data_IF_721896353933
#
_entry.id   IF_721896353933
#
_cell.length_a   1.000
_cell.length_b   1.000
_cell.length_c   1.000
_cell.angle_alpha   90.00
_cell.angle_beta   90.00
_cell.angle_gamma   90.00
#
_symmetry.space_group_name_H-M   'P 1'
#
loop_
_entity.id
_entity.type
_entity.pdbx_description
1 polymer ?
#
# COMPACT_ATOMS: atom_id res chain seq x y z
N UNK A 1 -43.04 29.12 -34.75
CA UNK A 1 -42.62 30.19 -33.80
C UNK A 1 -41.32 29.25 -33.46
N UNK A 2 -40.50 29.78 -33.93
CA UNK A 2 -39.33 30.76 -34.20
C UNK A 2 -38.06 29.83 -33.68
N UNK A 3 -36.83 29.09 -34.31
CA UNK A 3 -35.86 30.33 -35.13
C UNK A 3 -35.24 31.10 -33.64
N UNK A 4 -34.27 30.67 -33.61
CA UNK A 4 -33.01 31.17 -33.91
C UNK A 4 -31.41 30.27 -33.43
N UNK A 5 -30.56 29.90 -34.33
CA UNK A 5 -29.48 29.55 -34.18
C UNK A 5 -28.04 30.53 -33.55
N UNK A 6 -27.45 29.95 -32.98
CA UNK A 6 -26.39 30.21 -32.90
C UNK A 6 -25.17 31.74 -31.68
N UNK A 7 -25.00 31.30 -31.16
CA UNK A 7 -23.46 31.84 -30.20
C UNK A 7 -22.75 31.58 -29.67
N UNK A 8 -21.27 31.06 -30.43
CA UNK A 8 -20.01 30.94 -29.99
C UNK A 8 -19.93 29.60 -28.85
N UNK A 9 -20.00 28.85 -28.85
CA UNK A 9 -18.63 28.23 -27.99
C UNK A 9 -18.73 27.91 -26.73
N UNK A 10 -19.95 27.82 -26.68
CA UNK A 10 -20.63 27.34 -24.99
C UNK A 10 -20.52 25.70 -24.71
N UNK A 11 -20.23 24.73 -24.38
CA UNK A 11 -20.27 23.72 -24.00
C UNK A 11 -21.78 23.80 -22.95
N UNK A 12 -22.92 22.89 -23.28
CA UNK A 12 -23.75 23.20 -22.41
C UNK A 12 -23.50 22.99 -20.49
N UNK A 13 -24.30 23.74 -19.57
CA UNK A 13 -23.37 23.74 -18.20
C UNK A 13 -23.26 22.05 -17.44
N UNK A 14 -23.62 21.11 -18.11
CA UNK A 14 -23.45 19.96 -17.45
C UNK A 14 -21.85 19.50 -18.01
N UNK A 15 -21.81 19.70 -19.62
CA UNK A 15 -20.81 19.57 -19.88
C UNK A 15 -19.61 20.37 -19.81
N UNK A 16 -20.09 21.61 -19.42
CA UNK A 16 -18.74 22.35 -18.49
C UNK A 16 -18.32 22.39 -17.33
N UNK A 17 -19.77 21.43 -16.29
CA UNK A 17 -18.88 20.61 -14.87
C UNK A 17 -17.98 19.96 -15.32
N UNK A 18 -18.25 19.21 -16.04
CA UNK A 18 -17.32 17.84 -16.53
C UNK A 18 -16.03 17.97 -17.40
N UNK A 19 -15.99 19.05 -17.61
CA UNK A 19 -14.99 19.89 -18.44
C UNK A 19 -14.15 20.30 -17.26
N UNK A 20 -14.78 21.27 -15.91
CA UNK A 20 -13.88 21.86 -14.76
C UNK A 20 -13.33 20.14 -14.04
N UNK A 21 -14.27 20.06 -13.79
CA UNK A 21 -13.76 18.29 -12.95
C UNK A 21 -12.75 17.74 -13.58
N UNK A 22 -12.52 17.26 -15.07
CA UNK A 22 -11.94 16.55 -15.75
C UNK A 22 -10.63 17.65 -15.80
N UNK A 23 -10.65 18.72 -15.61
CA UNK A 23 -9.31 19.77 -15.65
C UNK A 23 -8.94 19.32 -14.00
N UNK A 24 -9.26 19.56 -13.30
CA UNK A 24 -9.06 19.30 -12.01
C UNK A 24 -8.22 18.10 -11.29
N UNK A 25 -9.11 17.20 -12.01
CA UNK A 25 -8.70 15.72 -11.80
C UNK A 25 -7.30 15.84 -12.30
N UNK A 26 -7.02 15.97 -13.74
CA UNK A 26 -5.95 15.84 -13.98
C UNK A 26 -4.68 16.76 -13.66
N UNK A 27 -4.77 17.65 -12.73
CA UNK A 27 -3.78 18.50 -11.68
C UNK A 27 -3.74 17.41 -10.92
N UNK A 28 -4.83 17.64 -10.28
CA UNK A 28 -4.38 16.67 -8.61
C UNK A 28 -3.52 15.36 -9.20
N UNK A 29 -4.12 14.80 -9.92
CA UNK A 29 -2.83 13.25 -10.53
C UNK A 29 -1.97 13.81 -11.11
N UNK A 30 -1.96 14.80 -11.41
CA UNK A 30 -0.34 14.89 -11.79
C UNK A 30 0.67 15.31 -10.68
N UNK A 31 0.11 16.36 -9.83
CA UNK A 31 0.62 16.61 -8.71
C UNK A 31 1.41 15.52 -8.22
N UNK A 32 0.26 14.73 -7.69
CA UNK A 32 0.51 13.67 -6.79
C UNK A 32 1.55 12.46 -7.72
N UNK A 33 1.18 12.41 -9.11
CA UNK A 33 2.53 11.14 -9.65
C UNK A 33 3.75 11.97 -9.71
N UNK A 34 3.94 12.97 -9.89
CA UNK A 34 5.68 13.57 -9.58
C UNK A 34 5.87 13.78 -8.46
N UNK A 35 5.16 13.69 -7.22
CA UNK A 35 5.37 13.89 -5.76
C UNK A 35 5.56 13.07 -5.40
N UNK A 36 5.71 11.61 -5.36
CA UNK A 36 5.59 10.71 -4.26
C UNK A 36 6.85 10.63 -3.45
N UNK A 37 7.22 10.76 -2.39
CA UNK A 37 7.77 10.31 -0.98
C UNK A 37 7.58 9.02 -0.39
N UNK A 38 9.01 8.17 -1.02
CA UNK A 38 8.22 6.34 -0.75
C UNK A 38 9.45 6.43 0.65
N UNK A 39 8.84 5.70 1.55
CA UNK A 39 9.36 5.39 2.87
C UNK A 39 10.16 4.50 2.94
N UNK A 40 11.73 5.06 3.50
CA UNK A 40 12.39 4.21 3.43
C UNK A 40 12.46 2.73 4.98
N UNK A 41 12.32 1.87 3.62
CA UNK A 41 11.38 0.33 4.49
C UNK A 41 12.21 -1.05 3.82
N UNK A 42 13.47 -0.99 4.44
CA UNK A 42 14.11 -2.21 3.80
C UNK A 42 14.19 -3.35 5.06
N UNK A 43 13.45 -4.61 4.62
CA UNK A 43 13.18 -5.84 5.16
C UNK A 43 14.36 -7.02 5.31
N UNK A 44 14.56 -7.55 3.79
CA UNK A 44 15.93 -8.03 3.34
C UNK A 44 16.14 -7.67 1.85
N UNK A 45 17.27 -9.06 1.02
CA UNK A 45 17.43 -8.09 -0.33
C UNK A 45 17.02 -7.50 -1.05
N UNK A 46 15.53 -7.43 -1.19
CA UNK A 46 15.11 -6.11 -2.44
C UNK A 46 15.17 -5.17 -1.45
N UNK A 47 15.60 -4.84 -0.28
CA UNK A 47 16.18 -3.47 0.08
C UNK A 47 17.14 -2.87 -0.81
N UNK A 48 18.08 -3.88 -1.04
CA UNK A 48 19.57 -3.40 -1.58
C UNK A 48 19.46 -2.72 -3.10
N UNK A 49 18.21 -3.77 -3.84
CA UNK A 49 17.91 -3.26 -5.26
C UNK A 49 17.01 -1.96 -4.85
N UNK A 50 16.52 -1.93 -3.84
CA UNK A 50 15.80 -0.28 -3.59
C UNK A 50 16.49 0.71 -3.48
N UNK A 51 17.68 0.46 -2.89
CA UNK A 51 18.93 1.18 -2.54
C UNK A 51 19.88 1.54 -3.94
N UNK A 52 19.49 0.68 -4.25
CA UNK A 52 20.19 1.26 -6.02
C UNK A 52 19.76 1.14 -7.09
N UNK A 53 18.41 1.35 -7.26
CA UNK A 53 17.28 2.14 -7.74
C UNK A 53 17.32 4.16 -7.49
N UNK A 54 17.88 4.56 -6.33
CA UNK A 54 18.56 5.62 -5.82
C UNK A 54 19.89 5.54 -6.50
N UNK A 55 20.35 4.96 -6.76
CA UNK A 55 21.46 5.45 -7.12
C UNK A 55 21.75 6.17 -8.60
N UNK A 56 22.83 7.33 -8.94
CA UNK A 56 22.52 7.67 -10.22
C UNK A 56 22.50 6.87 -11.62
N UNK A 57 22.79 5.56 -11.55
CA UNK A 57 22.83 4.63 -12.51
C UNK A 57 21.14 4.48 -12.94
N UNK A 58 20.59 4.52 -12.34
CA UNK A 58 18.68 4.22 -12.37
C UNK A 58 18.04 5.23 -11.71
N UNK A 59 18.48 6.62 -11.11
CA UNK A 59 18.08 7.45 -10.47
C UNK A 59 16.37 7.28 -10.34
N UNK A 60 16.09 6.97 -9.15
CA UNK A 60 14.09 7.50 -9.29
C UNK A 60 14.33 8.86 -8.85
N UNK A 61 15.00 9.75 -8.99
CA UNK A 61 14.47 11.27 -8.43
C UNK A 61 13.84 11.49 -9.89
N UNK A 62 14.01 10.94 -11.03
CA UNK A 62 13.57 11.55 -12.69
C UNK A 62 12.32 11.11 -12.41
N UNK A 63 11.32 10.29 -11.07
CA UNK A 63 10.07 10.17 -11.38
C UNK A 63 9.49 10.59 -10.02
N UNK A 64 10.45 11.85 -9.55
CA UNK A 64 9.63 12.63 -8.06
C UNK A 64 9.78 11.20 -6.85
N UNK A 65 10.78 10.71 -6.46
CA UNK A 65 11.04 9.96 -5.87
C UNK A 65 12.35 10.13 -5.14
N UNK A 66 12.61 11.73 -5.29
CA UNK A 66 13.84 11.58 -4.65
C UNK A 66 13.91 11.52 -3.24
N UNK A 67 12.96 11.80 -2.76
CA UNK A 67 13.29 11.96 -1.27
C UNK A 67 12.59 10.67 -0.47
N UNK A 68 13.52 9.86 -0.18
CA UNK A 68 13.41 8.50 0.72
C UNK A 68 13.27 8.96 2.31
N UNK A 69 12.23 9.19 2.44
CA UNK A 69 11.76 9.53 3.90
C UNK A 69 11.85 8.67 4.92
N UNK A 70 12.38 9.08 6.17
CA UNK A 70 12.32 7.59 7.39
C UNK A 70 11.32 7.95 8.47
N UNK A 71 10.55 8.81 8.08
CA UNK A 71 9.22 8.92 8.71
C UNK A 71 8.11 8.64 8.17
N UNK A 72 6.75 7.54 8.86
CA UNK A 72 5.60 7.46 7.81
C UNK A 72 4.59 8.27 7.55
N UNK A 73 4.78 9.48 8.57
CA UNK A 73 3.76 10.66 8.98
C UNK A 73 4.34 11.46 7.47
N UNK A 74 5.29 11.30 6.79
CA UNK A 74 5.82 12.22 5.97
C UNK A 74 5.87 11.56 4.02
N UNK A 75 5.94 10.06 4.45
CA UNK A 75 6.11 9.51 3.49
C UNK A 75 4.36 9.50 2.72
N UNK A 76 4.32 8.83 1.31
CA UNK A 76 2.79 8.29 0.90
C UNK A 76 3.02 7.31 0.46
N UNK A 77 3.90 6.42 -0.13
CA UNK A 77 4.58 5.40 -0.78
C UNK A 77 5.29 4.57 0.24
N UNK A 78 4.33 3.26 0.98
CA UNK A 78 5.17 2.31 1.11
C UNK A 78 5.86 0.88 0.61
N UNK A 79 6.83 0.84 0.14
CA UNK A 79 7.34 -0.45 -0.74
C UNK A 79 7.70 -0.85 0.19
N UNK A 80 7.12 -2.40 0.24
CA UNK A 80 7.34 -3.52 0.89
C UNK A 80 9.02 -3.99 0.29
N UNK A 81 10.03 -3.77 0.85
CA UNK A 81 11.01 -4.06 -0.06
C UNK A 81 11.89 -5.80 0.50
N UNK A 82 10.93 -7.19 0.52
CA UNK A 82 11.59 -8.33 0.96
C UNK A 82 10.97 -9.05 1.70
N UNK A 83 11.33 -9.77 2.78
CA UNK A 83 10.52 -10.41 3.52
C UNK A 83 9.71 -10.59 4.45
N UNK A 84 8.75 -10.60 4.57
CA UNK A 84 7.73 -9.98 5.50
C UNK A 84 7.57 -11.42 6.57
N UNK A 85 8.49 -11.03 7.96
CA UNK A 85 8.04 -12.38 9.20
C UNK A 85 6.80 -11.92 9.63
N UNK A 86 6.22 -13.14 10.16
CA UNK A 86 4.47 -12.56 11.22
C UNK A 86 5.01 -11.72 12.43
N UNK A 87 6.25 -11.65 12.85
CA UNK A 87 6.37 -10.49 13.77
C UNK A 87 6.99 -8.91 13.48
N UNK A 88 7.33 -8.68 12.19
CA UNK A 88 7.16 -7.43 11.36
C UNK A 88 6.17 -7.07 10.47
N UNK A 89 5.01 -7.84 10.40
CA UNK A 89 3.51 -7.61 10.05
C UNK A 89 2.81 -6.25 10.80
N UNK A 90 2.66 -6.70 12.48
CA UNK A 90 2.19 -5.54 13.18
C UNK A 90 3.03 -4.51 13.14
N UNK A 91 4.30 -3.81 12.80
CA UNK A 91 5.06 -2.89 12.71
C UNK A 91 4.33 -2.15 11.31
N UNK A 92 4.31 -3.58 10.07
CA UNK A 92 4.34 -2.77 8.80
C UNK A 92 2.77 -1.98 9.29
N UNK A 93 1.52 -2.75 10.02
CA UNK A 93 0.46 -2.40 9.70
C UNK A 93 0.12 -1.15 10.46
N UNK A 94 1.02 -1.11 11.65
CA UNK A 94 1.37 0.70 12.45
C UNK A 94 1.84 1.77 11.54
N UNK A 95 2.95 1.25 10.93
CA UNK A 95 3.52 2.24 9.74
C UNK A 95 2.57 2.92 8.65
N UNK A 96 1.81 1.88 8.54
CA UNK A 96 0.69 2.22 7.31
C UNK A 96 -0.43 2.86 7.77
N UNK A 97 -1.00 2.86 8.86
CA UNK A 97 -1.86 3.53 9.67
C UNK A 97 -1.67 4.62 9.76
N UNK A 98 -0.23 5.26 10.18
CA UNK A 98 0.51 6.16 10.52
C UNK A 98 0.69 6.98 9.41
N UNK A 99 0.90 6.89 8.23
CA UNK A 99 0.77 7.24 7.03
C UNK A 99 -0.33 8.36 6.60
N UNK A 100 -0.06 9.36 6.01
CA UNK A 100 -1.11 10.12 5.82
C UNK A 100 -2.11 9.66 4.55
N UNK A 101 -3.15 10.36 4.47
CA UNK A 101 -3.89 9.73 2.88
C UNK A 101 -3.87 11.23 2.22
N UNK A 102 -3.30 11.01 1.05
CA UNK A 102 -3.87 9.29 0.37
C UNK A 102 -1.93 8.49 0.41
N UNK A 103 -2.28 7.28 0.31
CA UNK A 103 -1.10 6.30 0.77
C UNK A 103 -1.50 4.65 -0.39
N UNK A 104 -0.21 4.44 -0.77
CA UNK A 104 -0.03 3.76 -1.73
C UNK A 104 0.98 2.73 -1.39
N UNK A 105 0.62 1.57 -1.83
CA UNK A 105 1.37 0.34 -1.12
C UNK A 105 2.31 -0.70 -2.48
N UNK A 106 3.49 -0.61 -2.71
CA UNK A 106 4.38 -1.60 -3.44
C UNK A 106 5.04 -2.92 -2.56
N UNK A 107 4.29 -4.20 -2.95
CA UNK A 107 5.06 -5.62 -2.96
C UNK A 107 5.95 -5.60 -3.69
N UNK A 108 7.58 -5.86 -3.11
CA UNK A 108 8.87 -5.44 -4.05
C UNK A 108 8.88 -6.83 -3.79
N UNK A 109 9.41 -7.67 -4.79
CA UNK A 109 9.61 -9.21 -4.58
C UNK A 109 9.05 -10.33 -4.50
N UNK A 110 9.65 -11.27 -4.58
CA UNK A 110 8.51 -13.08 -4.45
C UNK A 110 8.06 -12.65 -3.37
N UNK A 111 9.15 -12.58 -1.54
CA UNK A 111 8.82 -13.00 -0.44
C UNK A 111 7.80 -11.80 -0.17
N UNK A 112 7.60 -10.29 -0.42
CA UNK A 112 6.32 -9.80 -0.17
C UNK A 112 5.18 -10.27 -0.94
N UNK A 113 5.38 -10.99 -2.53
CA UNK A 113 4.11 -11.14 -2.79
C UNK A 113 3.74 -12.26 -2.28
N UNK A 114 3.96 -13.27 -1.67
CA UNK A 114 3.26 -14.41 -1.33
C UNK A 114 4.16 -15.74 -0.74
N UNK A 115 4.91 -14.89 -0.03
CA UNK A 115 6.65 -15.32 0.61
C UNK A 115 7.50 -15.89 0.08
N UNK A 116 7.87 -16.42 -1.35
CA UNK A 116 8.79 -16.41 -2.34
C UNK A 116 9.31 -18.28 -1.66
N UNK A 117 10.84 -18.13 -1.39
CA UNK A 117 11.52 -19.43 -1.36
C UNK A 117 11.13 -19.92 0.28
N UNK A 118 10.60 -18.92 1.17
CA UNK A 118 10.53 -19.02 2.37
C UNK A 118 8.88 -19.30 2.86
N UNK A 119 7.40 -19.40 1.54
CA UNK A 119 6.33 -19.72 2.26
C UNK A 119 6.09 -20.89 2.89
N UNK A 120 7.11 -21.62 3.08
CA UNK A 120 6.88 -22.62 3.58
C UNK A 120 7.20 -22.52 4.96
N UNK A 121 8.00 -21.80 5.53
CA UNK A 121 9.08 -21.31 6.90
C UNK A 121 7.66 -20.94 7.79
N UNK A 122 7.61 -21.50 9.12
CA UNK A 122 7.20 -20.97 9.95
C UNK A 122 6.95 -19.78 10.36
N UNK A 123 8.19 -18.83 10.21
CA UNK A 123 7.64 -17.23 10.55
C UNK A 123 7.82 -16.55 8.88
N UNK A 124 7.25 -16.96 8.18
CA UNK A 124 6.88 -15.85 6.78
C UNK A 124 5.57 -16.05 6.94
N UNK A 125 5.13 -14.90 6.23
CA UNK A 125 4.08 -14.64 5.37
C UNK A 125 3.66 -14.67 4.46
N UNK A 126 2.90 -15.97 3.80
CA UNK A 126 2.65 -16.33 2.63
C UNK A 126 2.20 -14.91 1.58
N UNK A 127 2.54 -13.92 1.39
CA UNK A 127 2.19 -12.28 1.07
C UNK A 127 1.72 -11.11 1.82
N UNK A 128 1.71 -9.93 1.97
CA UNK A 128 1.72 -8.86 2.24
C UNK A 128 0.23 -8.33 2.21
N UNK A 129 -0.49 -8.72 1.02
CA UNK A 129 -1.82 -8.53 1.00
C UNK A 129 -2.86 -9.53 1.51
N UNK A 130 -2.16 -10.17 2.47
CA UNK A 130 -3.41 -10.25 3.69
C UNK A 130 -3.65 -9.58 4.71
N UNK A 131 -2.74 -8.35 4.75
CA UNK A 131 -2.33 -7.40 5.71
C UNK A 131 -3.11 -5.88 5.35
N UNK A 132 -2.52 -5.73 4.11
CA UNK A 132 -2.24 -4.51 3.38
C UNK A 132 -3.15 -4.81 1.78
N UNK A 133 -3.55 -3.21 1.60
CA UNK A 133 -4.30 -3.60 0.23
C UNK A 133 -2.91 -3.12 -0.20
N UNK A 134 -2.67 -4.35 -1.49
CA UNK A 134 -1.73 -3.90 -2.29
C UNK A 134 -1.87 -3.21 -3.86
N UNK A 135 -1.02 -1.96 -3.98
CA UNK A 135 -1.58 -1.49 -5.46
C UNK A 135 -0.53 -2.19 -6.41
N UNK A 136 0.10 -2.22 -6.15
CA UNK A 136 1.09 -2.45 -7.72
C UNK A 136 2.17 -3.68 -6.92
N UNK A 137 2.15 -4.41 -7.58
CA UNK A 137 3.23 -6.09 -7.21
C UNK A 137 4.31 -6.15 -8.25
N UNK A 138 5.71 -5.66 -7.89
CA UNK A 138 6.83 -6.10 -8.48
C UNK A 138 7.55 -7.26 -8.42
N UNK A 139 7.43 -8.46 -9.70
CA UNK A 139 7.67 -9.44 -9.25
C UNK A 139 9.63 -9.45 -9.64
N UNK A 140 10.28 -10.85 -8.38
CA UNK A 140 11.46 -11.06 -8.55
C UNK A 140 12.39 -11.20 -7.30
N UNK A 141 13.61 -11.89 -7.30
CA UNK A 141 14.15 -12.06 -5.98
C UNK A 141 15.65 -12.45 -6.17
N UNK A 142 16.32 -10.96 -6.33
CA UNK A 142 15.26 -9.65 -6.24
C UNK A 142 15.06 -8.64 -7.68
N UNK A 143 13.81 -8.39 -7.23
CA UNK A 143 13.87 -7.73 -8.74
C UNK A 143 14.76 -6.20 -9.16
N UNK A 144 15.00 -6.61 -10.42
CA UNK A 144 15.80 -5.49 -11.09
C UNK A 144 15.59 -4.08 -10.67
N UNK A 145 16.56 -3.12 -10.59
CA UNK A 145 16.19 -1.97 -10.42
C UNK A 145 15.50 -1.54 -11.73
N UNK A 146 15.39 -1.58 -12.92
CA UNK A 146 14.67 -1.38 -13.81
C UNK A 146 13.26 -1.98 -13.93
N UNK A 147 13.14 -3.16 -13.55
CA UNK A 147 11.81 -3.70 -12.86
C UNK A 147 11.18 -2.94 -11.52
N UNK A 148 11.85 -2.67 -10.82
CA UNK A 148 11.41 -1.83 -9.96
C UNK A 148 10.71 -0.13 -10.56
N UNK A 149 11.37 0.18 -11.36
CA UNK A 149 11.10 1.39 -11.91
C UNK A 149 9.47 1.83 -12.71
N UNK A 150 9.77 0.10 -13.84
CA UNK A 150 8.73 -0.18 -13.67
C UNK A 150 7.51 -0.16 -13.30
N UNK A 151 7.44 -0.70 -11.91
CA UNK A 151 6.34 -0.97 -10.87
C UNK A 151 6.09 0.65 -10.66
N UNK A 152 6.92 1.71 -10.23
CA UNK A 152 6.77 2.95 -10.57
C UNK A 152 5.71 3.83 -11.66
N UNK A 153 6.21 3.10 -13.17
CA UNK A 153 5.67 3.72 -14.13
C UNK A 153 4.34 3.03 -14.53
N UNK A 154 4.23 1.84 -13.65
CA UNK A 154 2.67 1.27 -13.40
C UNK A 154 1.70 2.05 -12.57
N UNK A 155 2.49 2.49 -11.27
CA UNK A 155 1.52 2.91 -10.44
C UNK A 155 1.13 4.62 -10.65
N UNK A 156 2.12 5.31 -11.35
CA UNK A 156 1.98 6.36 -12.27
C UNK A 156 0.54 6.38 -13.37
N UNK A 157 0.53 5.48 -14.12
CA UNK A 157 -0.74 4.76 -14.86
C UNK A 157 -1.80 4.34 -14.17
N UNK A 158 -1.98 4.02 -12.71
CA UNK A 158 -2.62 3.70 -12.20
C UNK A 158 -3.32 5.20 -11.45
N UNK A 159 -2.39 6.17 -11.23
CA UNK A 159 -2.60 7.33 -10.56
C UNK A 159 -3.45 8.41 -11.94
N UNK A 160 -3.33 8.17 -13.29
CA UNK A 160 -3.82 8.91 -14.39
C UNK A 160 -5.79 8.32 -14.44
N UNK A 161 -5.56 7.51 -13.89
CA UNK A 161 -6.65 6.78 -14.10
C UNK A 161 -7.94 6.85 -13.03
N UNK A 162 -7.61 7.60 -11.71
CA UNK A 162 -8.44 7.83 -10.77
C UNK A 162 -9.32 9.43 -10.30
N UNK A 163 -10.25 9.63 -10.36
CA UNK A 163 -10.57 11.13 -10.12
C UNK A 163 -11.21 11.11 -8.82
N UNK A 164 -11.00 12.63 -8.44
CA UNK A 164 -11.36 13.11 -7.16
C UNK A 164 -12.85 12.24 -6.68
N UNK A 165 -14.17 12.04 -7.27
CA UNK A 165 -14.83 11.36 -7.28
C UNK A 165 -14.59 10.21 -6.71
N UNK A 166 -13.88 9.52 -7.29
CA UNK A 166 -13.94 7.72 -7.26
C UNK A 166 -13.00 7.28 -6.41
N UNK A 167 -11.94 8.14 -5.67
CA UNK A 167 -10.58 7.67 -4.85
C UNK A 167 -11.80 7.85 -2.97
N UNK A 168 -11.16 6.43 -3.14
CA UNK A 168 -11.54 5.86 -1.45
C UNK A 168 -12.08 7.15 -0.11
N UNK A 169 -10.52 7.77 -0.12
CA UNK A 169 -10.37 9.12 0.70
C UNK A 169 -11.35 10.14 1.33
N UNK A 170 -11.87 10.34 -0.08
CA UNK A 170 -13.10 11.15 0.33
C UNK A 170 -14.24 10.74 0.24
N UNK A 171 -14.65 9.46 0.62
CA UNK A 171 -15.97 8.87 0.87
C UNK A 171 -16.32 9.02 2.47
N UNK A 172 -17.03 9.27 3.03
CA UNK A 172 -17.72 9.14 4.52
C UNK A 172 -17.68 7.82 5.06
N UNK A 173 -17.97 6.56 4.12
CA UNK A 173 -17.48 5.59 5.20
C UNK A 173 -15.83 4.83 5.33
N UNK A 174 -15.58 5.54 4.73
CA UNK A 174 -14.06 5.29 4.69
C UNK A 174 -13.05 5.92 5.80
N UNK A 175 -12.51 4.76 6.80
CA UNK A 175 -12.15 4.63 8.05
C UNK A 175 -10.82 4.73 7.91
N UNK A 176 -9.88 4.44 6.74
CA UNK A 176 -8.24 4.29 6.54
C UNK A 176 -7.86 3.40 6.95
N UNK A 177 -8.32 2.76 8.18
CA UNK A 177 -7.37 1.71 8.83
C UNK A 177 -7.58 0.50 8.98
N UNK A 178 -5.97 0.21 9.04
CA UNK A 178 -6.28 -1.71 8.37
C UNK A 178 -5.78 -1.86 10.38
N UNK A 179 -6.75 -3.03 10.59
CA UNK A 179 -7.24 -3.71 11.72
C UNK A 179 -5.66 -4.28 11.93
N UNK A 180 -5.11 -4.29 13.40
CA UNK A 180 -4.03 -4.54 14.04
C UNK A 180 -3.65 -6.40 13.96
N UNK A 181 -3.12 -6.58 13.33
CA UNK A 181 -2.87 -8.30 13.29
C UNK A 181 -2.49 -8.77 14.79
N UNK A 182 -3.37 -9.37 15.57
CA UNK A 182 -3.01 -10.39 16.33
C UNK A 182 -2.68 -11.46 16.10
N UNK A 183 -0.79 -12.12 16.29
CA UNK A 183 -0.14 -12.82 16.31
C UNK A 183 -0.99 -13.95 17.08
N UNK A 184 -1.34 -14.81 16.36
CA UNK A 184 -1.75 -16.68 17.02
C UNK A 184 -0.42 -16.37 18.08
N UNK A 185 -0.42 -17.88 18.85
CA UNK A 185 0.39 -18.35 19.55
C UNK A 185 1.50 -18.53 19.27
N UNK A 186 2.07 -18.60 17.86
CA UNK A 186 3.25 -19.06 17.69
C UNK A 186 4.33 -17.67 17.73
N UNK A 187 3.81 -16.35 17.57
CA UNK A 187 4.54 -14.96 18.02
C UNK A 187 3.53 -14.29 18.38
N UNK A 188 3.78 -14.23 19.88
CA UNK A 188 2.72 -13.44 20.67
C UNK A 188 3.28 -12.14 20.87
N UNK A 189 2.59 -11.56 21.07
CA UNK A 189 2.51 -10.19 21.79
C UNK A 189 2.37 -10.30 23.14
N UNK A 190 3.67 -10.11 23.56
CA UNK A 190 3.80 -9.87 25.44
C UNK A 190 3.38 -8.65 26.12
N UNK A 191 2.40 -8.11 25.33
CA UNK A 191 1.42 -7.56 26.21
C UNK A 191 0.50 -7.89 27.10
N UNK A 192 0.16 -8.04 28.32
CA UNK A 192 -0.28 -8.41 29.12
C UNK A 192 -1.81 -8.81 29.54
N UNK A 193 -2.51 -7.57 28.30
CA UNK A 193 -4.01 -7.86 27.99
C UNK A 193 -4.02 -8.98 26.61
N UNK A 194 -3.30 -8.73 25.71
CA UNK A 194 -3.49 -9.95 24.53
C UNK A 194 -3.21 -11.19 25.20
N UNK A 195 -2.30 -11.17 26.17
CA UNK A 195 -1.48 -12.54 26.85
C UNK A 195 -3.07 -13.23 27.68
N UNK A 196 -3.54 -12.11 28.18
CA UNK A 196 -5.10 -12.72 28.88
C UNK A 196 -5.82 -13.07 27.86
N UNK A 197 -6.11 -12.29 26.62
CA UNK A 197 -6.97 -13.08 25.60
C UNK A 197 -6.59 -13.83 25.03
N UNK A 198 -6.03 -14.66 24.42
CA UNK A 198 -5.11 -16.01 23.57
C UNK A 198 -4.92 -17.09 24.70
N UNK A 199 -4.68 -16.78 26.45
CA UNK A 199 -5.16 -17.62 27.59
C UNK A 199 -6.68 -17.97 27.31
N UNK A 200 -7.58 -16.95 27.23
CA UNK A 200 -8.93 -17.09 27.41
C UNK A 200 -9.50 -18.11 25.69
N UNK A 201 -9.01 -17.96 25.20
CA UNK A 201 -9.21 -18.18 23.71
C UNK A 201 -8.97 -19.66 23.55
N UNK A 202 -7.51 -19.85 23.98
CA UNK A 202 -6.70 -21.54 24.17
C UNK A 202 -7.77 -22.11 25.39
N UNK A 203 -7.76 -21.64 26.78
CA UNK A 203 -8.82 -22.08 27.89
C UNK A 203 -9.97 -22.87 27.27
N UNK A 204 -11.38 -21.58 26.43
CA UNK A 204 -12.03 -22.26 25.93
C UNK A 204 -12.05 -22.90 24.83
N UNK A 205 -11.17 -23.11 23.89
CA UNK A 205 -11.09 -24.37 23.00
C UNK A 205 -10.81 -25.74 23.78
N UNK A 206 -10.39 -25.97 24.76
CA UNK A 206 -9.56 -27.02 25.58
C UNK A 206 -10.63 -27.51 26.37
N UNK A 207 -11.38 -26.35 26.92
CA UNK A 207 -12.61 -26.90 27.37
C UNK A 207 -13.80 -27.51 26.39
N UNK A 208 -13.75 -26.95 25.44
CA UNK A 208 -14.93 -27.62 24.25
C UNK A 208 -14.19 -28.97 23.56
N UNK A 209 -13.17 -29.16 23.58
CA UNK A 209 -12.33 -30.06 23.31
C UNK A 209 -12.42 -31.24 24.58
N UNK A 210 -12.22 -30.84 25.69
CA UNK A 210 -12.85 -32.08 26.82
C UNK A 210 -13.84 -32.35 26.39
N UNK A 211 -15.33 -31.69 26.38
CA UNK A 211 -16.57 -31.85 26.65
C UNK A 211 -16.81 -32.34 25.42
N UNK A 212 -15.93 -32.54 24.34
CA UNK A 212 -16.40 -33.69 23.42
C UNK A 212 -15.97 -34.80 23.35
N UNK A 213 -14.85 -34.99 24.08
CA UNK A 213 -13.98 -36.13 24.33
C UNK A 213 -14.71 -37.20 25.39
N UNK A 214 -15.59 -37.09 26.15
CA UNK A 214 -16.77 -37.69 27.01
C UNK A 214 -18.24 -37.97 26.61
#
# INVERSE_FOLDING_TARGET
>A
MAENTSTTGAAPEELSENILITTVDSVYNLARSYSLWPMTFGLACCAIEFIVAGTARYDMSRFGMEVARPSPRQADLLIISGTVTKKMVVSIVRLYNQMAEPRYVISMGACATGGGPFKEGYNVVSGIDKFLPVDVYVPGCPPTPEALLHGFITLHKKFKTQSVRTVPWYRKTYTGETPIPVLGPDIIDTHPAALKQVRDVNMTRLMAARSAAG
#
